data_IF_127210858450
#
_entry.id   IF_127210858450
#
_cell.length_a   1.000
_cell.length_b   1.000
_cell.length_c   1.000
_cell.angle_alpha   90.00
_cell.angle_beta   90.00
_cell.angle_gamma   90.00
#
_symmetry.space_group_name_H-M   'P 1'
#
loop_
_entity.id
_entity.type
_entity.pdbx_description
1 polymer ?
#
# COMPACT_ATOMS: atom_id res chain seq x y z
N UNK A 1 13.21 -2.96 -10.18
CA UNK A 1 14.12 -2.42 -9.50
C UNK A 1 13.42 -2.54 -8.32
N UNK A 2 14.17 -2.94 -7.12
CA UNK A 2 13.41 -3.46 -5.87
C UNK A 2 13.07 -2.26 -5.46
N UNK A 3 11.52 -2.66 -4.66
CA UNK A 3 11.11 -1.40 -3.54
C UNK A 3 11.79 -1.29 -2.36
N UNK A 4 11.66 -0.05 -1.56
CA UNK A 4 11.77 0.74 -0.47
C UNK A 4 10.88 0.88 0.45
N UNK A 5 10.33 0.03 1.54
CA UNK A 5 9.14 0.73 2.38
C UNK A 5 9.85 1.41 3.61
N UNK A 6 9.93 3.42 3.45
CA UNK A 6 10.16 3.51 4.35
C UNK A 6 9.27 3.76 5.72
N UNK A 7 9.79 3.49 6.66
CA UNK A 7 8.29 3.22 7.73
C UNK A 7 9.48 4.42 8.91
N UNK A 8 8.45 5.56 9.65
CA UNK A 8 8.74 6.37 10.43
C UNK A 8 9.13 5.72 11.62
N UNK A 9 9.59 6.11 13.16
CA UNK A 9 9.43 5.56 13.99
C UNK A 9 8.12 4.92 15.14
N UNK A 10 7.40 5.93 14.03
CA UNK A 10 5.82 5.72 14.74
C UNK A 10 5.25 4.34 14.32
N UNK A 11 5.72 4.10 13.21
CA UNK A 11 5.53 2.86 12.17
C UNK A 11 4.88 3.29 11.15
N UNK A 12 3.99 4.68 10.64
CA UNK A 12 3.57 4.57 9.69
C UNK A 12 4.66 5.18 8.48
N UNK A 13 3.82 4.50 7.09
CA UNK A 13 4.72 4.27 5.73
C UNK A 13 5.17 6.00 5.66
N UNK A 14 6.37 6.55 5.59
CA UNK A 14 6.95 7.81 5.72
C UNK A 14 6.97 7.97 3.63
N UNK A 15 7.39 6.65 2.65
CA UNK A 15 7.88 6.95 1.19
C UNK A 15 7.89 5.42 0.74
N UNK A 16 7.84 5.23 -0.19
CA UNK A 16 8.06 3.97 -1.38
C UNK A 16 9.01 4.70 -2.31
N UNK A 17 10.31 3.96 -1.90
CA UNK A 17 11.43 4.64 -2.53
C UNK A 17 11.82 3.50 -3.56
N UNK A 18 13.11 3.20 -4.64
CA UNK A 18 14.16 2.95 -5.10
C UNK A 18 15.43 2.27 -4.26
N UNK A 19 15.00 0.98 -4.57
CA UNK A 19 16.65 0.37 -3.81
C UNK A 19 16.95 -0.56 -4.81
N UNK A 20 18.27 -0.64 -5.10
CA UNK A 20 19.15 -1.34 -5.62
C UNK A 20 20.43 -1.93 -4.40
N UNK A 21 21.04 -2.83 -4.72
CA UNK A 21 22.11 -2.89 -3.94
C UNK A 21 23.11 -2.64 -3.66
N UNK A 22 23.84 -1.80 -4.50
CA UNK A 22 24.57 -0.42 -4.23
C UNK A 22 24.15 0.72 -3.24
N UNK A 23 22.72 1.23 -3.33
CA UNK A 23 21.68 2.09 -2.32
C UNK A 23 21.45 1.14 -0.99
N UNK A 24 21.31 -0.17 -0.91
CA UNK A 24 21.57 -0.78 0.25
C UNK A 24 23.07 -1.14 1.18
N UNK A 25 23.72 -1.20 -0.26
CA UNK A 25 25.18 -1.41 0.65
C UNK A 25 25.77 0.11 1.63
N UNK A 26 25.32 1.21 0.26
CA UNK A 26 25.91 2.54 1.52
C UNK A 26 24.84 2.69 2.38
N UNK A 27 24.07 2.64 2.74
CA UNK A 27 23.18 2.16 3.74
C UNK A 27 23.23 1.62 4.88
N UNK A 28 23.58 0.56 4.66
CA UNK A 28 24.31 -0.35 5.98
C UNK A 28 25.95 0.36 6.57
N UNK A 29 26.48 0.52 5.22
CA UNK A 29 27.58 0.99 5.32
C UNK A 29 27.89 2.30 6.25
N UNK A 30 27.21 3.26 6.13
CA UNK A 30 27.19 4.25 6.34
C UNK A 30 26.20 4.94 7.46
N UNK A 31 25.37 3.89 7.95
CA UNK A 31 24.10 4.29 8.67
C UNK A 31 22.83 5.51 8.44
N UNK A 32 23.25 5.45 6.99
CA UNK A 32 22.62 6.82 6.88
C UNK A 32 21.62 6.02 5.49
N UNK A 33 20.36 6.82 5.10
CA UNK A 33 19.78 6.21 4.23
C UNK A 33 19.67 6.24 2.53
N UNK A 34 20.48 5.47 1.87
CA UNK A 34 20.41 5.95 0.25
C UNK A 34 19.62 5.31 -0.82
N UNK A 35 19.01 6.27 -1.79
CA UNK A 35 18.17 5.57 -2.44
C UNK A 35 18.32 5.96 -3.93
N UNK A 36 17.68 5.06 -4.60
CA UNK A 36 17.71 5.24 -5.95
C UNK A 36 16.81 6.46 -6.60
N UNK A 37 16.73 7.34 -7.44
CA UNK A 37 16.51 8.42 -7.80
C UNK A 37 15.75 8.11 -9.35
N UNK A 38 14.18 8.24 -9.46
CA UNK A 38 13.47 7.00 -10.14
C UNK A 38 13.76 7.93 -12.13
N UNK A 39 14.31 9.29 -11.82
CA UNK A 39 14.71 10.08 -12.68
C UNK A 39 15.67 9.52 -13.98
N UNK A 40 16.64 9.22 -12.85
CA UNK A 40 18.48 9.18 -13.35
C UNK A 40 19.13 7.40 -12.68
N UNK A 41 18.57 6.93 -12.11
CA UNK A 41 19.09 6.12 -11.25
C UNK A 41 19.96 6.13 -10.52
N UNK A 42 20.52 7.62 -10.09
CA UNK A 42 21.38 7.86 -9.29
C UNK A 42 21.07 7.60 -7.54
N UNK A 43 22.45 7.11 -7.18
CA UNK A 43 22.35 6.95 -6.03
C UNK A 43 22.49 8.02 -5.08
N UNK A 44 21.40 8.34 -4.21
CA UNK A 44 21.88 9.79 -3.19
C UNK A 44 20.97 9.63 -1.83
N UNK A 45 21.92 10.42 -0.93
CA UNK A 45 20.88 10.46 0.53
C UNK A 45 20.00 10.75 0.24
N UNK A 46 18.76 10.11 1.15
CA UNK A 46 17.54 10.52 1.23
C UNK A 46 17.55 11.49 2.04
N UNK A 47 16.21 12.57 1.75
CA UNK A 47 16.19 13.82 2.31
C UNK A 47 17.81 14.69 2.26
N UNK A 48 18.65 14.32 1.07
CA UNK A 48 19.85 15.11 0.87
C UNK A 48 21.13 14.84 2.04
N UNK A 49 20.99 13.81 3.13
CA UNK A 49 21.80 13.89 4.52
C UNK A 49 21.00 13.58 5.68
N UNK A 50 22.09 12.45 6.63
CA UNK A 50 21.62 12.40 7.94
C UNK A 50 20.30 11.45 8.30
N UNK A 51 19.59 11.07 7.22
CA UNK A 51 18.49 9.85 7.59
C UNK A 51 18.88 8.69 8.09
N UNK A 52 18.66 8.79 9.72
CA UNK A 52 19.39 7.31 10.18
C UNK A 52 18.17 6.33 9.92
N UNK A 53 18.33 4.61 9.72
CA UNK A 53 17.70 4.01 9.41
C UNK A 53 18.23 2.60 10.32
N UNK A 54 16.96 1.49 10.89
CA UNK A 54 17.38 0.30 11.04
C UNK A 54 17.69 -0.46 9.98
N UNK A 55 17.71 -1.89 10.13
CA UNK A 55 18.14 -2.82 9.49
C UNK A 55 16.80 -3.28 8.69
N UNK A 56 17.01 -3.17 7.44
CA UNK A 56 16.35 -3.70 5.88
C UNK A 56 15.86 -5.42 6.51
N UNK A 57 14.24 -5.30 6.11
CA UNK A 57 13.61 -6.40 6.52
C UNK A 57 13.49 -6.98 5.38
N UNK A 58 13.26 -7.80 4.90
CA UNK A 58 13.33 -8.58 3.40
C UNK A 58 11.24 -8.72 2.91
N UNK A 59 10.62 -8.29 2.32
CA UNK A 59 9.29 -9.14 2.08
C UNK A 59 9.80 -10.25 1.62
N UNK A 60 8.62 -10.89 1.19
CA UNK A 60 8.68 -12.07 0.77
C UNK A 60 9.37 -12.08 -0.88
N UNK A 61 10.29 -13.16 -0.70
CA UNK A 61 11.28 -13.40 -2.02
C UNK A 61 11.92 -12.37 -2.11
N UNK A 62 12.16 -11.30 -1.00
CA UNK A 62 13.00 -10.22 -1.53
C UNK A 62 12.57 -9.53 -2.60
N UNK A 63 11.21 -9.51 -2.73
CA UNK A 63 10.57 -8.55 -4.01
C UNK A 63 10.44 -7.12 -3.51
N UNK A 64 10.79 -6.52 -2.37
CA UNK A 64 10.65 -5.18 -1.39
C UNK A 64 11.44 -5.57 -0.13
N UNK A 65 11.96 -4.40 0.57
CA UNK A 65 12.56 -4.33 1.45
C UNK A 65 11.70 -3.27 2.41
N UNK A 66 11.66 -3.56 3.66
CA UNK A 66 11.11 -2.25 4.36
C UNK A 66 12.67 -2.01 5.69
N UNK A 67 12.53 -0.49 5.84
CA UNK A 67 13.27 -0.05 6.57
C UNK A 67 12.21 0.77 7.91
N UNK A 68 12.88 0.94 9.08
CA UNK A 68 12.38 1.69 10.14
C UNK A 68 13.59 3.02 10.50
N UNK A 69 12.90 4.13 10.17
CA UNK A 69 13.56 4.89 10.61
C UNK A 69 13.49 5.26 12.15
N UNK A 70 14.94 5.87 12.75
CA UNK A 70 15.47 6.08 13.96
C UNK A 70 15.12 7.64 14.14
N UNK A 71 14.42 6.91 15.74
CA UNK A 71 13.78 8.52 16.39
C UNK A 71 15.12 9.56 16.69
N UNK A 72 14.61 11.17 16.34
CA UNK A 72 15.57 11.86 16.21
C UNK A 72 16.52 12.30 14.96
N UNK A 73 16.00 11.65 13.66
CA UNK A 73 16.42 12.24 12.84
C UNK A 73 15.79 13.11 12.03
N UNK A 74 15.50 14.51 12.64
CA UNK A 74 15.41 15.59 11.69
C UNK A 74 16.27 16.04 10.80
N UNK A 75 16.39 16.38 9.85
CA UNK A 75 17.22 17.04 8.67
C UNK A 75 15.31 18.16 8.31
N UNK A 76 15.92 19.74 8.83
CA UNK A 76 14.81 20.42 8.25
C UNK A 76 16.14 21.78 8.34
N UNK A 77 15.57 23.23 7.40
CA UNK A 77 13.67 22.87 7.13
C UNK A 77 14.02 23.17 5.22
N UNK A 78 12.61 23.02 5.19
CA UNK A 78 11.80 23.65 3.80
C UNK A 78 12.41 24.95 3.46
N UNK A 79 12.44 25.08 2.17
CA UNK A 79 13.00 26.44 1.00
C UNK A 79 12.37 26.14 -0.24
N UNK A 80 12.42 27.18 -1.07
CA UNK A 80 11.00 27.70 -1.83
C UNK A 80 11.38 27.51 -3.27
N UNK A 81 10.62 26.55 -4.29
CA UNK A 81 10.43 26.17 -5.48
C UNK A 81 9.41 26.36 -6.18
N UNK A 82 8.91 26.96 -6.33
CA UNK A 82 7.23 27.30 -7.44
C UNK A 82 7.82 25.96 -9.01
N UNK A 83 7.03 25.01 -8.46
CA UNK A 83 6.69 24.33 -10.14
C UNK A 83 5.16 24.52 -9.90
N UNK A 84 5.25 25.03 -11.43
CA UNK A 84 3.54 25.73 -11.73
C UNK A 84 2.59 24.62 -11.82
N UNK A 85 1.70 25.52 -11.08
CA UNK A 85 0.64 25.01 -11.62
C UNK A 85 0.07 25.02 -12.73
N UNK A 86 0.08 23.49 -13.61
CA UNK A 86 -0.52 23.00 -14.38
C UNK A 86 -2.43 22.92 -14.42
N UNK A 87 -2.63 23.85 -14.78
CA UNK A 87 -4.67 24.20 -14.81
C UNK A 87 -4.54 22.39 -15.67
N UNK A 88 -4.74 21.07 -15.12
CA UNK A 88 -5.56 20.63 -16.05
C UNK A 88 -7.03 21.06 -16.00
N UNK A 89 -7.18 22.06 -16.99
CA UNK A 89 -8.34 22.45 -17.68
C UNK A 89 -8.46 21.09 -18.75
N UNK A 90 -8.60 19.89 -18.47
CA UNK A 90 -9.72 18.93 -18.81
C UNK A 90 -10.60 18.84 -18.25
N UNK A 91 -12.00 19.75 -18.77
CA UNK A 91 -13.06 18.80 -18.62
C UNK A 91 -13.16 17.51 -18.37
N UNK A 92 -13.61 16.43 -17.53
CA UNK A 92 -13.78 14.99 -17.40
C UNK A 92 -15.00 14.35 -18.14
N UNK A 93 -15.45 14.07 -18.69
CA UNK A 93 -16.72 13.70 -19.08
C UNK A 93 -17.40 13.62 -17.74
N UNK A 94 -18.44 13.93 -17.35
CA UNK A 94 -19.30 13.56 -16.41
C UNK A 94 -19.33 12.13 -16.56
N UNK A 95 -18.63 11.46 -15.55
CA UNK A 95 -18.74 9.97 -15.14
C UNK A 95 -19.97 10.11 -14.52
N UNK A 96 -20.83 8.80 -15.08
CA UNK A 96 -22.32 8.71 -14.35
C UNK A 96 -22.04 8.58 -13.06
N UNK A 97 -22.31 9.06 -11.76
CA UNK A 97 -22.12 9.09 -10.92
C UNK A 97 -23.01 7.75 -10.27
N UNK A 98 -22.49 6.56 -10.21
CA UNK A 98 -22.78 5.50 -9.45
C UNK A 98 -23.79 5.79 -8.67
N UNK A 99 -25.14 5.49 -8.53
CA UNK A 99 -26.00 6.04 -7.67
C UNK A 99 -25.36 5.39 -6.25
N UNK A 100 -25.59 6.54 -5.39
CA UNK A 100 -25.48 6.72 -3.68
C UNK A 100 -25.56 5.49 -3.28
N UNK A 101 -26.57 4.48 -3.73
CA UNK A 101 -27.14 3.43 -3.32
C UNK A 101 -26.57 1.91 -3.52
N UNK A 102 -25.16 2.02 -4.74
CA UNK A 102 -24.91 0.88 -4.87
C UNK A 102 -23.66 0.25 -4.20
N UNK A 103 -23.04 1.43 -2.99
CA UNK A 103 -21.80 0.81 -2.28
C UNK A 103 -21.94 -0.86 -1.26
N UNK A 104 -22.63 -0.72 -0.58
CA UNK A 104 -23.53 -1.74 0.48
C UNK A 104 -23.89 -3.30 -0.38
N UNK A 105 -24.79 -2.59 -1.15
CA UNK A 105 -25.30 -3.60 -2.19
C UNK A 105 -24.42 -4.41 -3.05
N UNK A 106 -23.05 -3.94 -3.17
CA UNK A 106 -22.38 -4.83 -4.01
C UNK A 106 -21.36 -5.24 -3.25
N UNK A 107 -20.74 -4.58 -1.91
CA UNK A 107 -19.50 -4.99 -0.79
C UNK A 107 -19.96 -5.96 -0.04
N UNK A 108 -21.53 -6.23 0.31
CA UNK A 108 -22.21 -7.23 1.18
C UNK A 108 -22.33 -8.60 0.37
N UNK A 109 -22.92 -8.75 -0.83
CA UNK A 109 -22.50 -9.87 -1.78
C UNK A 109 -21.43 -10.60 -1.95
N UNK A 110 -20.72 -9.55 -2.10
CA UNK A 110 -19.00 -9.93 -2.35
C UNK A 110 -18.30 -10.59 -1.23
N UNK A 111 -18.75 -10.13 0.02
CA UNK A 111 -18.49 -10.63 1.30
C UNK A 111 -18.71 -12.03 1.58
N UNK A 112 -20.31 -11.96 1.13
CA UNK A 112 -20.98 -13.28 0.96
C UNK A 112 -20.40 -14.01 0.60
N UNK A 113 -19.88 -14.32 -0.94
CA UNK A 113 -19.34 -14.72 -1.76
C UNK A 113 -17.84 -15.32 -1.17
N UNK A 114 -17.01 -14.39 -0.96
CA UNK A 114 -15.76 -14.65 0.18
C UNK A 114 -16.06 -16.00 1.01
N UNK A 115 -17.12 -15.56 1.69
CA UNK A 115 -17.23 -16.90 2.89
C UNK A 115 -18.16 -17.77 2.64
N UNK A 116 -18.72 -17.98 1.54
CA UNK A 116 -19.32 -19.50 1.17
C UNK A 116 -18.14 -19.91 0.11
N UNK A 117 -17.08 -19.31 -0.57
CA UNK A 117 -15.93 -19.77 -1.20
C UNK A 117 -15.05 -20.58 -0.09
N UNK A 118 -14.96 -20.00 0.66
CA UNK A 118 -14.16 -20.41 2.01
C UNK A 118 -14.84 -21.81 2.34
N UNK A 119 -16.24 -21.91 2.99
CA UNK A 119 -16.50 -23.12 3.14
C UNK A 119 -16.76 -23.82 2.73
N UNK A 120 -16.70 -23.21 0.88
CA UNK A 120 -16.88 -24.58 -0.23
C UNK A 120 -15.83 -25.15 -1.10
N UNK A 121 -14.93 -24.47 -0.77
CA UNK A 121 -13.71 -25.02 -1.28
C UNK A 121 -13.69 -24.94 -2.86
N UNK A 122 -14.42 -24.86 -4.24
CA UNK A 122 -14.68 -24.74 -5.31
C UNK A 122 -13.50 -24.52 -5.89
N UNK A 123 -13.27 -25.56 -6.80
CA UNK A 123 -12.07 -25.78 -7.62
C UNK A 123 -11.76 -24.86 -8.79
N UNK A 124 -10.71 -24.05 -9.00
CA UNK A 124 -10.59 -23.70 -9.86
C UNK A 124 -10.33 -21.84 -9.52
N UNK A 125 -11.34 -21.84 -8.05
CA UNK A 125 -11.50 -20.17 -7.35
C UNK A 125 -10.46 -19.58 -7.03
N UNK A 126 -9.99 -18.21 -7.38
CA UNK A 126 -8.97 -17.42 -6.68
C UNK A 126 -9.32 -17.67 -5.12
N UNK A 127 -9.90 -17.50 -5.26
CA UNK A 127 -10.67 -17.10 -3.88
C UNK A 127 -10.21 -18.54 -2.86
N UNK A 128 -10.26 -19.86 -3.44
CA UNK A 128 -10.27 -21.22 -3.32
C UNK A 128 -8.43 -20.98 -2.83
N UNK A 129 -7.77 -20.63 -3.81
CA UNK A 129 -6.02 -20.59 -4.07
C UNK A 129 -6.11 -19.83 -2.82
N UNK A 130 -6.22 -18.07 -2.76
CA UNK A 130 -6.10 -17.69 -1.73
C UNK A 130 -6.09 -18.70 0.26
N UNK A 131 -7.04 -18.83 0.42
CA UNK A 131 -7.54 -19.91 1.69
C UNK A 131 -6.65 -20.85 1.77
N UNK A 132 -6.28 -22.16 0.33
CA UNK A 132 -5.34 -22.83 0.73
C UNK A 132 -4.34 -22.68 0.89
N UNK A 133 -3.51 -21.85 0.64
CA UNK A 133 -1.97 -20.90 0.93
C UNK A 133 -1.88 -20.44 2.20
N UNK A 134 -3.55 -20.66 2.81
CA UNK A 134 -3.42 -20.18 4.69
C UNK A 134 -3.26 -18.73 4.47
N UNK A 135 -3.06 -17.86 5.93
CA UNK A 135 -2.91 -16.68 6.03
C UNK A 135 -1.75 -15.72 5.78
N UNK A 136 -0.52 -16.55 5.59
CA UNK A 136 0.97 -15.61 5.28
C UNK A 136 0.49 -14.87 4.23
N UNK A 137 -0.51 -16.24 2.39
CA UNK A 137 -0.47 -15.70 1.81
C UNK A 137 -1.32 -14.42 1.15
N UNK A 138 -2.47 -14.72 2.25
CA UNK A 138 -3.36 -13.25 2.28
C UNK A 138 -3.58 -12.13 2.74
N UNK A 139 -2.52 -11.86 4.01
CA UNK A 139 -1.29 -10.89 4.13
C UNK A 139 -0.32 -10.21 3.17
N UNK A 140 0.17 -11.69 2.80
CA UNK A 140 1.26 -10.99 1.62
C UNK A 140 0.20 -10.00 0.55
N UNK A 141 -0.92 -10.78 -0.27
CA UNK A 141 -1.62 -10.14 -1.25
C UNK A 141 -1.94 -8.65 -0.65
N UNK A 142 -2.59 -8.64 0.37
CA UNK A 142 -3.44 -7.49 1.13
C UNK A 142 -2.50 -6.07 1.04
N UNK A 143 -0.77 -6.78 1.59
CA UNK A 143 0.21 -5.31 1.61
C UNK A 143 0.65 -5.15 0.12
N UNK A 144 0.55 -6.10 -0.61
CA UNK A 144 0.88 -5.72 -2.26
C UNK A 144 -0.07 -5.07 -2.77
N UNK A 145 -1.37 -5.03 -2.96
CA UNK A 145 -2.24 -4.44 -3.32
C UNK A 145 -2.47 -2.93 -2.38
N UNK A 146 -1.74 -2.66 -1.36
CA UNK A 146 -2.30 -1.80 -0.70
C UNK A 146 -0.83 -0.88 -1.36
N UNK A 147 0.31 -1.42 -1.52
CA UNK A 147 1.64 -0.62 -2.04
C UNK A 147 1.24 0.14 -3.43
N UNK A 148 0.46 -1.11 -4.27
CA UNK A 148 0.16 -0.96 -5.74
C UNK A 148 -0.81 0.17 -5.88
N UNK A 149 -1.90 0.37 -4.79
CA UNK A 149 -2.30 1.55 -4.65
C UNK A 149 -2.04 2.61 -3.99
N UNK A 150 -1.17 2.76 -3.49
CA UNK A 150 0.10 4.25 -3.35
C UNK A 150 0.86 4.59 -4.09
N UNK A 151 1.12 3.57 -5.33
CA UNK A 151 2.69 4.23 -6.17
C UNK A 151 1.52 4.23 -7.48
N UNK A 152 -0.17 4.10 -7.69
CA UNK A 152 -0.70 4.01 -8.40
C UNK A 152 -0.97 5.84 -9.42
N UNK A 153 -0.41 6.05 -10.64
CA UNK A 153 -0.52 7.91 -10.67
C UNK A 153 -1.58 8.08 -11.90
N UNK A 154 -2.32 7.35 -12.14
CA UNK A 154 -3.35 7.53 -13.05
C UNK A 154 -5.08 7.13 -12.58
N UNK A 155 -6.00 7.41 -13.20
CA UNK A 155 -7.19 7.39 -12.45
C UNK A 155 -7.63 6.15 -12.61
N UNK A 156 -7.83 5.14 -13.96
CA UNK A 156 -7.78 4.09 -13.77
C UNK A 156 -7.22 2.70 -13.23
N UNK A 157 -5.98 3.00 -12.57
CA UNK A 157 -5.02 2.38 -12.00
C UNK A 157 -5.38 2.33 -10.62
N UNK A 158 -5.52 3.84 -9.92
CA UNK A 158 -6.15 4.05 -8.58
C UNK A 158 -7.19 2.83 -8.10
N UNK A 159 -8.41 2.99 -9.19
CA UNK A 159 -9.91 3.10 -8.89
C UNK A 159 -9.79 1.04 -9.02
N UNK A 160 -8.43 0.52 -10.09
CA UNK A 160 -8.50 -0.83 -9.99
C UNK A 160 -7.67 -1.36 -8.51
N UNK A 161 -6.81 -0.89 -8.47
CA UNK A 161 -6.04 -1.12 -7.39
C UNK A 161 -6.59 -1.20 -5.66
N UNK A 162 -7.38 0.10 -5.61
CA UNK A 162 -8.39 0.19 -4.49
C UNK A 162 -9.55 -0.80 -4.63
N UNK A 163 -9.91 -1.39 -5.70
CA UNK A 163 -10.77 -2.55 -5.67
C UNK A 163 -10.29 -3.59 -5.03
N UNK A 164 -8.92 -3.96 -5.58
CA UNK A 164 -8.25 -5.32 -5.00
C UNK A 164 -7.59 -5.20 -3.39
N UNK A 165 -7.39 -3.93 -3.25
CA UNK A 165 -6.99 -3.92 -1.82
C UNK A 165 -8.62 -4.31 -1.08
N UNK A 166 -9.67 -3.34 -1.37
CA UNK A 166 -10.76 -3.93 -0.87
C UNK A 166 -11.41 -5.41 -0.97
N UNK A 167 -11.08 -6.09 -1.96
CA UNK A 167 -11.27 -7.57 -1.90
C UNK A 167 -10.51 -8.47 -1.50
N UNK A 168 -9.33 -7.91 -1.20
CA UNK A 168 -7.78 -8.59 -0.56
C UNK A 168 -8.04 -8.26 1.17
N UNK A 169 -8.61 -7.05 1.40
CA UNK A 169 -9.24 -6.82 2.82
C UNK A 169 -10.34 -7.64 3.28
N UNK A 170 -11.79 -7.88 2.61
CA UNK A 170 -12.24 -8.47 2.84
C UNK A 170 -12.38 -10.25 2.97
N UNK A 171 -11.27 -10.77 2.35
CA UNK A 171 -10.37 -12.12 2.38
C UNK A 171 -9.96 -12.16 3.27
N UNK A 172 -9.47 -11.23 3.77
CA UNK A 172 -8.43 -10.71 4.83
C UNK A 172 -9.41 -11.36 6.39
N UNK A 173 -10.44 -10.33 6.60
CA UNK A 173 -11.29 -10.34 7.03
C UNK A 173 -12.25 -11.84 7.66
N UNK A 174 -12.86 -11.68 6.41
CA UNK A 174 -12.95 -13.64 6.51
C UNK A 174 -12.09 -14.55 6.83
N UNK A 175 -10.78 -14.69 6.53
CA UNK A 175 -9.62 -15.02 7.65
C UNK A 175 -10.17 -15.23 8.58
N UNK A 176 -9.68 -13.46 9.56
CA UNK A 176 -9.40 -13.89 10.73
C UNK A 176 -11.09 -14.34 11.53
N UNK A 177 -11.91 -14.11 11.04
CA UNK A 177 -13.58 -14.73 11.78
C UNK A 177 -14.16 -13.50 11.41
N UNK A 178 -13.96 -12.24 10.85
CA UNK A 178 -14.65 -10.85 11.22
C UNK A 178 -15.66 -10.96 9.67
N UNK A 179 -17.06 -10.43 10.53
CA UNK A 179 -17.48 -9.76 9.66
C UNK A 179 -17.30 -8.18 9.03
N UNK A 180 -17.69 -8.01 7.50
CA UNK A 180 -17.46 -7.02 7.10
C UNK A 180 -18.20 -6.32 7.75
N UNK A 181 -20.06 -6.42 8.23
CA UNK A 181 -20.48 -5.54 8.85
C UNK A 181 -19.86 -5.07 10.07
N UNK A 182 -18.91 -5.71 10.78
CA UNK A 182 -18.08 -5.25 11.78
C UNK A 182 -17.24 -3.93 11.68
N UNK A 183 -17.09 -4.09 10.73
CA UNK A 183 -15.79 -2.97 10.38
C UNK A 183 -16.85 -1.54 9.47
N UNK A 184 -17.88 -2.08 8.95
CA UNK A 184 -19.23 -1.08 8.99
C UNK A 184 -19.20 -0.09 9.60
N UNK A 185 -19.77 -0.89 11.01
CA UNK A 185 -20.00 -0.45 12.17
C UNK A 185 -19.25 0.31 12.63
N UNK A 186 -17.98 0.30 12.72
CA UNK A 186 -16.80 0.64 13.58
C UNK A 186 -16.79 2.17 12.38
N UNK A 187 -16.46 2.26 11.54
CA UNK A 187 -16.52 3.19 10.80
C UNK A 187 -17.69 4.27 10.70
N UNK A 188 -19.35 3.84 10.93
CA UNK A 188 -20.32 4.75 11.39
C UNK A 188 -20.56 5.00 12.57
N UNK A 189 -19.57 4.67 13.40
CA UNK A 189 -19.02 5.04 14.65
C UNK A 189 -18.28 6.50 14.68
N UNK A 190 -17.58 5.67 13.70
CA UNK A 190 -16.36 7.44 13.73
C UNK A 190 -16.74 8.53 12.93
N UNK A 191 -17.94 8.64 12.35
CA UNK A 191 -18.36 9.42 11.20
C UNK A 191 -19.22 10.14 11.66
N UNK A 192 -20.23 9.41 13.02
CA UNK A 192 -20.70 9.66 13.97
C UNK A 192 -20.39 10.43 15.00
N UNK A 193 -19.37 10.50 15.06
CA UNK A 193 -18.76 11.39 16.44
C UNK A 193 -18.03 12.39 15.83
#
# INVERSE_FOLDING_TARGET
MTRLIVVDAGGIVEAVLGCNEKSRAKTLEQGELWVVMPENGRVLPYRGGGVQCGSFRPGPEEAWYQVNLLEGSEGAPSGPGDAPSREHSGVTPEEERPGDDLVLPVLSPLADLIAERRRTMPEGSYTTHLFSKGPGKIRKKTGEEAVELILAEDRQEIIGEAADLLYHTMVLLEQEGIRLETVVSELGRRHSG
#
